data_IF_136869270348
#
_entry.id   IF_136869270348
#
_cell.length_a   1.000
_cell.length_b   1.000
_cell.length_c   1.000
_cell.angle_alpha   90.00
_cell.angle_beta   90.00
_cell.angle_gamma   90.00
#
_symmetry.space_group_name_H-M   'P 1'
#
loop_
_entity.id
_entity.type
_entity.pdbx_description
1 polymer ?
#
# COMPACT_ATOMS: atom_id res chain seq x y z
N UNK A 1 13.44 7.56 13.60
CA UNK A 1 12.88 8.40 12.72
C UNK A 1 13.54 9.78 13.46
N UNK A 2 13.63 10.76 11.79
CA UNK A 2 14.66 12.04 11.72
C UNK A 2 13.47 13.08 12.45
N UNK A 3 13.52 13.63 13.20
CA UNK A 3 12.42 15.11 13.82
C UNK A 3 12.36 15.99 12.65
N UNK A 4 11.17 15.80 11.94
CA UNK A 4 10.86 16.99 10.78
C UNK A 4 8.91 18.08 11.04
N UNK A 5 9.88 19.45 11.55
CA UNK A 5 8.98 20.12 11.70
C UNK A 5 7.83 20.51 10.17
N UNK A 6 6.49 20.58 9.76
CA UNK A 6 5.70 20.94 8.50
C UNK A 6 4.77 21.66 8.91
N UNK A 7 4.87 22.80 8.56
CA UNK A 7 3.54 23.82 8.30
C UNK A 7 2.34 22.97 8.34
N UNK A 8 1.20 23.53 8.81
CA UNK A 8 -0.10 22.78 8.15
C UNK A 8 -1.31 23.94 8.45
N UNK A 9 -1.94 24.18 7.53
CA UNK A 9 -3.46 25.16 8.29
C UNK A 9 -4.00 24.48 9.44
N UNK A 10 -4.75 25.51 10.66
CA UNK A 10 -5.13 24.74 11.38
C UNK A 10 -6.69 23.75 11.22
N UNK A 11 -6.90 23.90 10.07
CA UNK A 11 -8.21 22.84 9.41
C UNK A 11 -7.52 21.55 9.30
N UNK A 12 -6.59 21.78 8.33
CA UNK A 12 -5.37 20.25 8.26
C UNK A 12 -5.36 19.53 9.36
N UNK A 13 -4.65 20.22 9.86
CA UNK A 13 -3.79 19.66 11.81
C UNK A 13 -5.40 19.28 12.16
N UNK A 14 -6.46 19.84 12.72
CA UNK A 14 -7.88 19.47 12.94
C UNK A 14 -8.34 17.81 12.54
N UNK A 15 -8.21 18.22 11.04
CA UNK A 15 -8.83 16.93 10.66
C UNK A 15 -8.04 15.85 10.60
N UNK A 16 -6.30 15.76 10.89
CA UNK A 16 -5.50 14.90 10.94
C UNK A 16 -5.55 14.31 12.17
N UNK A 17 -5.93 15.09 13.19
CA UNK A 17 -6.45 14.77 14.55
C UNK A 17 -7.35 14.17 14.65
N UNK A 18 -8.73 14.15 13.95
CA UNK A 18 -9.72 13.74 14.01
C UNK A 18 -9.85 11.71 13.16
N UNK A 19 -8.90 12.19 12.28
CA UNK A 19 -8.78 10.84 11.41
C UNK A 19 -8.00 9.56 12.50
N UNK A 20 -6.65 10.20 13.16
CA UNK A 20 -6.18 9.42 14.03
C UNK A 20 -6.61 9.05 15.19
N UNK A 21 -7.39 9.90 15.70
CA UNK A 21 -8.35 9.54 17.30
C UNK A 21 -9.43 8.36 16.08
N UNK A 22 -10.01 8.60 15.21
CA UNK A 22 -10.95 7.68 14.54
C UNK A 22 -10.52 6.27 14.75
N UNK A 23 -8.94 6.26 13.92
CA UNK A 23 -8.34 5.00 13.43
C UNK A 23 -7.36 4.68 14.85
N UNK A 24 -7.40 5.28 16.08
CA UNK A 24 -6.40 4.69 17.17
C UNK A 24 -5.48 4.08 17.13
N UNK A 25 -4.70 5.35 16.44
CA UNK A 25 -3.27 5.59 15.81
C UNK A 25 -2.66 7.34 16.70
N UNK A 26 -1.34 7.35 16.10
CA UNK A 26 -0.86 8.57 16.76
C UNK A 26 -0.96 9.25 15.33
N UNK A 27 -0.93 10.87 14.99
CA UNK A 27 -1.10 11.35 14.38
C UNK A 27 0.21 11.44 13.34
N UNK A 28 1.37 11.48 14.38
CA UNK A 28 2.46 11.37 13.76
C UNK A 28 3.32 9.92 12.69
N UNK A 29 2.31 8.94 12.65
CA UNK A 29 2.00 7.41 12.53
C UNK A 29 0.97 7.47 11.37
N UNK A 30 -0.02 8.25 11.26
CA UNK A 30 -0.82 8.90 10.56
C UNK A 30 -0.11 9.42 9.32
N UNK A 31 0.23 10.93 9.43
CA UNK A 31 1.36 11.44 8.25
C UNK A 31 2.18 10.69 7.89
N UNK A 32 2.86 10.19 8.47
CA UNK A 32 4.07 9.21 7.87
C UNK A 32 3.30 7.83 6.71
N UNK A 33 2.62 7.04 7.22
CA UNK A 33 1.29 6.78 6.06
C UNK A 33 1.15 7.19 5.24
N UNK A 34 0.69 8.46 5.26
CA UNK A 34 0.51 9.15 3.92
C UNK A 34 1.66 9.57 2.90
N UNK A 35 2.69 9.97 3.59
CA UNK A 35 3.65 10.30 2.92
C UNK A 35 4.88 9.02 2.47
N UNK A 36 4.70 7.70 2.85
CA UNK A 36 4.78 6.46 2.64
C UNK A 36 4.51 6.14 1.53
N UNK A 37 3.02 6.14 1.49
CA UNK A 37 2.45 6.20 0.22
C UNK A 37 2.21 7.36 -1.05
N UNK A 38 2.51 8.54 -0.65
CA UNK A 38 2.94 9.29 -1.96
C UNK A 38 4.06 9.14 -2.44
N UNK A 39 4.88 8.69 -1.49
CA UNK A 39 6.17 8.20 -1.97
C UNK A 39 6.67 7.38 -2.69
N UNK A 40 5.44 5.88 -2.58
CA UNK A 40 5.20 4.50 -2.93
C UNK A 40 4.47 5.34 -4.68
N UNK A 41 3.64 5.82 -4.82
CA UNK A 41 2.99 6.50 -5.48
C UNK A 41 3.37 6.86 -6.92
N UNK A 42 4.48 7.90 -6.52
CA UNK A 42 5.33 8.63 -7.41
C UNK A 42 6.89 8.36 -7.48
N UNK A 43 7.10 7.04 -6.75
CA UNK A 43 8.64 6.10 -7.08
C UNK A 43 8.15 5.10 -8.40
N UNK A 44 7.63 5.13 -9.26
CA UNK A 44 7.51 4.21 -10.28
C UNK A 44 8.46 2.81 -10.50
N UNK A 45 9.73 2.96 -9.92
CA UNK A 45 11.31 2.19 -9.96
C UNK A 45 11.13 1.29 -8.36
N UNK A 46 10.48 1.73 -7.65
CA UNK A 46 10.35 0.84 -6.26
C UNK A 46 9.45 -0.15 -6.69
N UNK A 47 7.85 0.32 -7.40
CA UNK A 47 7.06 -0.86 -7.62
C UNK A 47 7.27 -1.93 -8.85
N UNK A 48 7.97 -1.58 -9.59
CA UNK A 48 8.76 -2.62 -10.59
C UNK A 48 9.49 -2.80 -10.18
N UNK A 49 10.57 -2.58 -9.33
CA UNK A 49 11.69 -3.25 -8.59
C UNK A 49 10.72 -4.62 -7.47
N UNK A 50 10.19 -4.35 -6.91
CA UNK A 50 9.19 -4.91 -5.70
C UNK A 50 8.88 -6.09 -7.16
N UNK A 51 7.87 -5.89 -7.83
CA UNK A 51 7.14 -6.70 -8.69
C UNK A 51 8.76 -7.49 -9.48
N UNK A 52 9.81 -7.06 -9.79
CA UNK A 52 10.79 -8.00 -10.47
C UNK A 52 11.24 -9.13 -9.45
N UNK A 53 11.71 -7.89 -8.13
CA UNK A 53 11.69 -9.30 -7.01
C UNK A 53 10.79 -10.89 -6.73
N UNK A 54 9.54 -10.21 -6.95
CA UNK A 54 8.47 -11.45 -7.14
C UNK A 54 8.86 -12.34 -8.14
N UNK A 55 9.51 -11.55 -9.24
CA UNK A 55 9.86 -12.80 -10.75
C UNK A 55 10.71 -13.96 -9.69
N UNK A 56 9.67 -14.98 -10.52
CA UNK A 56 10.59 -16.62 -10.10
C UNK A 56 10.37 -17.11 -9.00
N UNK A 57 9.83 -16.20 -7.82
CA UNK A 57 9.17 -17.36 -6.64
C UNK A 57 8.21 -18.63 -6.78
N UNK A 58 7.32 -18.40 -8.12
CA UNK A 58 6.30 -19.24 -8.13
C UNK A 58 6.50 -20.33 -9.14
N UNK A 59 7.92 -19.55 -10.18
CA UNK A 59 8.72 -20.91 -10.82
C UNK A 59 8.65 -22.20 -10.95
N UNK A 60 9.47 -22.67 -9.62
CA UNK A 60 9.41 -23.74 -8.70
C UNK A 60 8.09 -24.36 -7.99
N UNK A 61 6.97 -23.97 -8.00
CA UNK A 61 6.36 -24.04 -7.35
C UNK A 61 5.51 -25.01 -7.41
N UNK A 62 5.07 -26.27 -7.53
CA UNK A 62 4.46 -27.85 -7.36
C UNK A 62 2.89 -28.01 -7.12
N UNK A 63 2.48 -27.00 -6.08
CA UNK A 63 1.58 -27.01 -5.73
C UNK A 63 0.72 -26.06 -5.66
N UNK A 64 0.92 -25.18 -6.45
CA UNK A 64 0.02 -24.29 -6.96
C UNK A 64 -0.84 -24.94 -8.34
N UNK A 65 -2.19 -24.93 -8.86
CA UNK A 65 -3.38 -25.18 -9.79
C UNK A 65 -3.08 -24.81 -10.93
N UNK A 66 -2.90 -25.01 -11.77
CA UNK A 66 -2.82 -24.66 -13.48
C UNK A 66 -3.03 -23.27 -13.60
N UNK A 67 -2.53 -22.43 -13.82
CA UNK A 67 -2.51 -21.07 -14.20
C UNK A 67 -3.86 -20.78 -14.99
N UNK A 68 -4.28 -21.54 -15.32
CA UNK A 68 -5.66 -21.34 -16.60
C UNK A 68 -6.74 -21.78 -15.37
N UNK A 69 -6.46 -22.55 -14.32
CA UNK A 69 -8.02 -22.88 -13.66
C UNK A 69 -8.07 -21.82 -12.62
N UNK A 70 -6.72 -20.72 -12.31
CA UNK A 70 -6.55 -19.46 -11.70
C UNK A 70 -7.26 -18.57 -12.10
N UNK A 71 -7.44 -18.29 -13.40
CA UNK A 71 -7.65 -16.97 -14.05
C UNK A 71 -9.28 -16.68 -13.92
N UNK A 72 -9.75 -18.49 -14.88
CA UNK A 72 -11.16 -18.92 -14.89
C UNK A 72 -11.93 -18.45 -13.42
N UNK A 73 -11.53 -19.05 -12.45
CA UNK A 73 -12.20 -18.50 -11.13
C UNK A 73 -12.20 -17.51 -10.65
N UNK A 74 -11.25 -16.43 -11.17
CA UNK A 74 -11.27 -14.99 -10.88
C UNK A 74 -12.09 -13.99 -11.82
N UNK A 75 -12.30 -14.81 -12.97
CA UNK A 75 -13.21 -14.02 -13.75
C UNK A 75 -14.65 -14.54 -13.53
N UNK A 76 -15.00 -15.20 -12.88
CA UNK A 76 -16.62 -15.85 -12.40
C UNK A 76 -16.70 -15.16 -11.45
N UNK A 77 -15.63 -14.80 -10.56
CA UNK A 77 -15.73 -13.78 -9.19
C UNK A 77 -16.18 -12.53 -9.75
N UNK A 78 -15.81 -11.73 -10.83
CA UNK A 78 -15.56 -10.60 -10.73
C UNK A 78 -17.28 -10.07 -11.83
N UNK A 79 -17.66 -11.37 -11.85
CA UNK A 79 -19.17 -10.99 -12.81
C UNK A 79 -20.31 -11.03 -12.01
N UNK A 80 -20.11 -11.12 -10.40
CA UNK A 80 -20.84 -11.21 -9.41
C UNK A 80 -20.66 -10.00 -8.50
#
# INVERSE_FOLDING_TARGET
>A
MIRTQIYLTEEEKAQLEIIALTRGVKQSELIREAVDELIEKYTPSQRLTRIKQARGLWKNRKDLPALRDLRTGWSRRAQT
#
